data_IF_256712120329
#
_entry.id   IF_256712120329
#
_cell.length_a   1.000
_cell.length_b   1.000
_cell.length_c   1.000
_cell.angle_alpha   90.00
_cell.angle_beta   90.00
_cell.angle_gamma   90.00
#
_symmetry.space_group_name_H-M   'P 1'
#
loop_
_entity.id
_entity.type
_entity.pdbx_description
1 polymer ?
#
# COMPACT_ATOMS: atom_id res chain seq x y z
N UNK A 1 -67.56 22.43 20.34
CA UNK A 1 -66.98 21.34 20.85
C UNK A 1 -65.82 20.80 19.77
N UNK A 2 -65.03 21.37 19.22
CA UNK A 2 -63.74 20.96 19.48
C UNK A 2 -63.46 19.75 19.64
N UNK A 3 -62.45 19.16 18.15
CA UNK A 3 -61.33 17.90 18.48
C UNK A 3 -61.06 17.51 16.78
N UNK A 4 -60.88 18.22 15.75
CA UNK A 4 -59.03 17.28 15.40
C UNK A 4 -59.08 17.02 14.45
N UNK A 5 -59.16 17.09 12.84
CA UNK A 5 -58.87 16.49 12.02
C UNK A 5 -57.02 16.02 12.12
N UNK A 6 -56.92 14.77 12.35
CA UNK A 6 -55.79 14.39 12.48
C UNK A 6 -55.18 13.74 11.02
N UNK A 7 -54.21 14.83 10.63
CA UNK A 7 -53.37 14.63 9.23
C UNK A 7 -52.02 13.66 9.67
N UNK A 8 -51.82 12.73 8.98
CA UNK A 8 -50.92 11.82 8.85
C UNK A 8 -50.17 12.58 7.82
N UNK A 9 -49.05 13.05 8.29
CA UNK A 9 -47.72 13.85 7.60
C UNK A 9 -46.95 12.22 7.87
N UNK A 10 -46.78 11.35 6.99
CA UNK A 10 -45.67 10.42 6.57
C UNK A 10 -44.49 10.91 6.20
N UNK A 11 -43.51 11.22 7.19
CA UNK A 11 -42.15 11.49 7.06
C UNK A 11 -41.56 10.53 6.14
N UNK A 12 -41.66 10.37 4.89
CA UNK A 12 -40.99 9.64 4.39
C UNK A 12 -39.16 10.10 4.61
N UNK A 13 -38.51 9.40 5.48
CA UNK A 13 -36.87 9.11 5.59
C UNK A 13 -36.37 8.94 4.28
N UNK A 14 -36.12 9.83 3.47
CA UNK A 14 -35.33 9.59 2.05
C UNK A 14 -33.73 8.76 2.97
N UNK A 15 -33.73 7.53 3.17
CA UNK A 15 -31.97 6.60 3.16
C UNK A 15 -31.62 8.00 2.08
N UNK A 16 -30.69 8.11 2.54
CA UNK A 16 -29.62 8.98 1.92
C UNK A 16 -28.76 7.32 2.16
N UNK A 17 -28.79 6.32 1.13
CA UNK A 17 -28.02 4.99 1.10
C UNK A 17 -26.91 5.73 1.11
N UNK A 18 -26.22 4.95 2.04
CA UNK A 18 -24.28 5.91 1.51
C UNK A 18 -23.87 4.44 0.69
N UNK A 19 -23.36 5.07 -0.19
CA UNK A 19 -22.70 4.20 -1.41
C UNK A 19 -21.66 3.58 -0.84
N UNK A 20 -22.13 2.70 -0.75
CA UNK A 20 -21.00 1.26 -0.42
C UNK A 20 -19.97 1.77 -1.60
N UNK A 21 -18.44 1.59 -1.44
CA UNK A 21 -17.46 1.43 -2.27
C UNK A 21 -17.32 -0.12 -2.50
N UNK A 22 -17.53 -0.73 -4.10
CA UNK A 22 -17.03 -2.22 -4.26
C UNK A 22 -15.72 -2.24 -4.89
N UNK A 23 -14.97 -2.87 -4.78
CA UNK A 23 -13.58 -2.50 -5.74
C UNK A 23 -14.43 -2.95 -7.32
N UNK A 24 -14.01 -2.11 -7.86
CA UNK A 24 -14.24 -1.34 -9.13
C UNK A 24 -12.93 -2.16 -10.34
N UNK A 25 -13.23 -2.70 -11.19
CA UNK A 25 -12.14 -3.24 -12.27
C UNK A 25 -11.36 -1.69 -13.10
N UNK A 26 -10.54 -1.67 -12.91
CA UNK A 26 -9.57 -0.59 -13.75
C UNK A 26 -9.36 -1.27 -15.57
N UNK A 27 -8.97 -0.52 -16.60
CA UNK A 27 -8.41 -1.48 -17.56
C UNK A 27 -7.23 -1.12 -18.29
N UNK A 28 -6.39 -1.70 -18.14
CA UNK A 28 -4.90 -1.82 -18.21
C UNK A 28 -4.85 -2.38 -20.02
N UNK A 29 -4.02 -1.12 -20.21
CA UNK A 29 -3.27 -1.35 -22.00
C UNK A 29 -1.64 -1.77 -21.58
N UNK A 30 -1.43 -2.90 -22.11
CA UNK A 30 -0.21 -3.45 -21.84
C UNK A 30 0.31 -2.70 -22.86
N UNK A 31 2.14 -2.55 -23.49
CA UNK A 31 2.95 -1.93 -23.75
C UNK A 31 2.84 -2.31 -25.64
N UNK A 32 2.35 -3.86 -25.70
CA UNK A 32 1.78 -4.44 -26.88
C UNK A 32 1.03 -4.32 -27.52
N UNK A 33 -0.07 -3.43 -26.57
CA UNK A 33 -1.39 -3.23 -27.14
C UNK A 33 -2.96 -3.98 -26.81
N UNK A 34 -2.31 -5.06 -25.53
CA UNK A 34 -3.33 -6.06 -25.52
C UNK A 34 -4.24 -5.18 -24.44
N UNK A 35 -5.58 -4.96 -24.32
CA UNK A 35 -6.19 -4.62 -22.86
C UNK A 35 -6.94 -5.08 -22.18
N UNK A 36 -6.96 -5.38 -21.10
CA UNK A 36 -7.74 -6.48 -19.87
C UNK A 36 -7.94 -5.96 -18.69
N UNK A 37 -9.08 -6.17 -17.88
CA UNK A 37 -9.80 -5.52 -16.49
C UNK A 37 -9.37 -6.38 -15.85
N UNK A 38 -9.05 -5.50 -14.22
CA UNK A 38 -8.46 -6.19 -13.51
C UNK A 38 -8.66 -5.28 -11.77
N UNK A 39 -8.62 -5.92 -10.87
CA UNK A 39 -9.41 -5.25 -9.52
C UNK A 39 -8.18 -5.44 -8.82
N UNK A 40 -6.88 -5.96 -8.77
CA UNK A 40 -6.10 -6.28 -7.83
C UNK A 40 -4.64 -6.63 -8.83
N UNK A 41 -3.68 -5.69 -7.92
CA UNK A 41 -2.26 -5.87 -8.14
C UNK A 41 -1.48 -6.77 -6.98
N UNK A 42 -1.13 -8.05 -7.51
CA UNK A 42 -0.58 -9.44 -7.11
C UNK A 42 0.71 -9.24 -6.92
N UNK A 43 1.71 -8.05 -6.01
CA UNK A 43 3.09 -8.28 -5.75
C UNK A 43 3.66 -9.35 -5.75
N UNK A 44 4.98 -9.95 -6.51
CA UNK A 44 5.65 -10.25 -5.87
C UNK A 44 5.99 -10.19 -4.86
N UNK A 45 6.55 -11.40 -3.68
CA UNK A 45 7.43 -11.25 -2.32
C UNK A 45 8.49 -9.92 -2.65
N UNK A 46 8.86 -9.22 -2.12
CA UNK A 46 9.80 -8.23 -2.27
C UNK A 46 10.42 -7.76 -1.09
N UNK A 47 10.83 -6.54 -0.64
CA UNK A 47 11.92 -6.05 0.08
C UNK A 47 11.38 -4.98 0.74
N UNK A 48 11.52 -5.07 2.37
CA UNK A 48 10.38 -4.20 3.35
C UNK A 48 11.83 -3.49 4.01
N UNK A 49 12.54 -2.19 4.39
CA UNK A 49 12.70 -2.16 5.77
C UNK A 49 11.71 -0.90 6.40
N UNK A 50 12.32 -1.09 7.75
CA UNK A 50 11.97 -0.35 8.80
C UNK A 50 13.13 0.97 8.96
N UNK A 51 13.48 1.91 8.94
CA UNK A 51 14.71 2.88 9.03
C UNK A 51 14.56 3.67 10.33
N UNK A 52 15.67 2.56 11.25
CA UNK A 52 16.09 3.53 12.42
C UNK A 52 15.17 2.81 13.43
N UNK A 53 14.38 1.80 13.20
CA UNK A 53 13.22 1.15 13.81
C UNK A 53 14.18 0.26 15.00
N UNK A 54 14.99 0.10 15.30
CA UNK A 54 15.98 -1.02 16.12
C UNK A 54 17.09 0.00 17.36
N UNK A 55 16.50 0.15 19.16
CA UNK A 55 15.06 -0.85 18.95
C UNK A 55 14.08 0.21 19.50
N UNK A 56 13.18 -0.29 19.14
CA UNK A 56 11.67 0.20 19.50
C UNK A 56 11.79 0.86 20.91
N UNK A 57 10.76 1.87 21.12
CA UNK A 57 10.53 1.71 22.84
C UNK A 57 9.21 1.13 23.04
N UNK A 58 9.50 1.11 24.75
CA UNK A 58 8.71 0.28 25.16
C UNK A 58 7.17 1.04 25.62
N UNK A 59 6.07 0.70 25.28
CA UNK A 59 4.62 1.16 25.68
C UNK A 59 4.69 1.92 26.86
N UNK A 60 3.99 2.98 26.91
CA UNK A 60 3.05 3.75 26.37
C UNK A 60 4.06 5.09 25.50
N UNK A 61 5.20 4.83 25.75
CA UNK A 61 6.35 5.45 24.44
C UNK A 61 6.58 4.75 23.13
N UNK A 62 6.26 6.00 22.49
CA UNK A 62 6.62 5.68 21.21
C UNK A 62 7.39 6.25 20.88
N UNK A 63 8.03 5.59 19.71
CA UNK A 63 8.98 6.20 18.10
C UNK A 63 8.27 6.53 16.41
N UNK A 64 9.29 7.24 15.91
CA UNK A 64 9.24 7.62 14.80
C UNK A 64 9.86 6.71 13.90
N UNK A 65 9.28 6.35 12.98
CA UNK A 65 10.21 5.53 11.90
C UNK A 65 9.90 5.92 10.71
N UNK A 66 10.91 5.58 9.76
CA UNK A 66 10.57 5.41 8.40
C UNK A 66 10.45 4.08 7.49
N UNK A 67 9.16 3.90 6.88
CA UNK A 67 9.05 2.32 6.08
C UNK A 67 9.18 2.31 4.81
N UNK A 68 10.19 1.82 4.10
CA UNK A 68 10.43 1.53 3.03
C UNK A 68 10.02 0.19 2.48
N UNK A 69 9.35 0.16 1.12
CA UNK A 69 9.06 -1.11 0.27
C UNK A 69 9.47 -0.53 -1.12
N UNK A 70 9.83 -1.98 -1.75
CA UNK A 70 10.06 -2.24 -3.01
C UNK A 70 9.36 -3.74 -3.55
N UNK A 71 8.50 -3.52 -4.57
CA UNK A 71 8.90 -5.45 -5.28
C UNK A 71 8.05 -4.83 -6.69
N UNK A 72 8.38 -6.22 -7.12
CA UNK A 72 7.83 -6.06 -9.08
C UNK A 72 6.38 -6.54 -8.81
N UNK A 73 5.54 -6.57 -9.68
CA UNK A 73 4.29 -6.71 -9.77
C UNK A 73 4.58 -8.71 -10.51
N UNK A 74 3.84 -9.47 -9.33
CA UNK A 74 3.79 -10.59 -10.08
C UNK A 74 3.07 -11.12 -11.03
N UNK A 75 1.19 -10.68 -10.94
CA UNK A 75 0.49 -10.81 -11.10
C UNK A 75 -0.80 -9.73 -11.71
N UNK A 76 -1.35 -9.56 -12.34
CA UNK A 76 -3.09 -8.58 -12.30
C UNK A 76 -3.55 -9.84 -11.94
N UNK A 77 -5.10 -9.89 -11.25
CA UNK A 77 -5.86 -10.48 -10.88
C UNK A 77 -7.09 -9.72 -10.97
N UNK A 78 -7.90 -10.33 -11.45
CA UNK A 78 -9.24 -10.40 -11.83
C UNK A 78 -10.78 -11.20 -10.70
N UNK A 79 -10.94 -10.57 -9.36
CA UNK A 79 -11.97 -11.58 -8.75
C UNK A 79 -11.03 -12.56 -8.32
N UNK A 80 -9.97 -12.77 -7.94
CA UNK A 80 -9.05 -13.49 -7.41
C UNK A 80 -8.73 -14.48 -8.08
N UNK A 81 -8.48 -14.29 -9.75
CA UNK A 81 -8.38 -15.21 -10.81
C UNK A 81 -7.07 -14.46 -11.06
N UNK A 82 -6.08 -14.82 -11.24
CA UNK A 82 -5.04 -14.46 -12.37
C UNK A 82 -4.83 -14.33 -13.66
N UNK A 83 -5.12 -12.77 -14.12
CA UNK A 83 -5.05 -12.14 -15.80
C UNK A 83 -3.85 -13.12 -16.03
N UNK A 84 -4.33 -14.04 -17.06
CA UNK A 84 -2.71 -14.92 -18.09
C UNK A 84 -2.56 -14.48 -19.40
N UNK A 85 -3.76 -13.63 -19.43
CA UNK A 85 -3.50 -12.98 -21.03
C UNK A 85 -2.72 -11.25 -20.65
N UNK A 86 -2.31 -10.99 -19.90
CA UNK A 86 -1.32 -9.58 -19.06
C UNK A 86 -0.68 -9.10 -20.56
N UNK A 87 -0.56 -9.28 -21.24
CA UNK A 87 0.56 -8.62 -22.77
C UNK A 87 1.89 -9.21 -22.57
N UNK A 88 2.54 -9.73 -21.50
CA UNK A 88 3.68 -10.39 -21.37
C UNK A 88 4.44 -9.64 -20.10
N UNK A 89 3.74 -9.44 -19.11
CA UNK A 89 3.57 -8.94 -17.66
C UNK A 89 5.46 -9.95 -17.67
N UNK A 90 5.89 -9.21 -16.47
CA UNK A 90 7.61 -10.30 -16.26
C UNK A 90 7.98 -10.79 -17.66
N UNK A 91 7.66 -11.05 -18.93
CA UNK A 91 8.47 -11.41 -19.97
C UNK A 91 9.03 -9.96 -21.08
N UNK A 92 7.89 -9.23 -21.55
CA UNK A 92 8.33 -8.12 -22.42
C UNK A 92 8.38 -6.97 -21.72
N UNK A 93 7.40 -6.68 -20.60
CA UNK A 93 7.95 -5.52 -19.35
C UNK A 93 7.71 -6.03 -18.16
N UNK A 94 8.35 -5.32 -17.14
CA UNK A 94 7.66 -5.86 -15.93
C UNK A 94 7.28 -4.44 -14.78
N UNK A 95 6.61 -4.33 -13.74
CA UNK A 95 5.88 -3.38 -13.10
C UNK A 95 6.80 -3.46 -11.71
N UNK A 96 6.98 -2.29 -11.25
CA UNK A 96 7.57 -2.48 -10.05
C UNK A 96 6.49 -1.09 -9.06
N UNK A 97 6.35 -1.63 -7.59
CA UNK A 97 5.64 -0.37 -6.85
C UNK A 97 7.33 -0.05 -6.07
N UNK A 98 7.39 0.96 -5.37
CA UNK A 98 8.11 1.65 -4.68
C UNK A 98 7.39 2.79 -3.68
N UNK A 99 7.43 2.44 -2.68
CA UNK A 99 6.77 3.58 -1.55
C UNK A 99 7.71 3.54 -0.25
N UNK A 100 7.43 4.54 0.62
CA UNK A 100 7.65 5.36 1.68
C UNK A 100 6.96 5.98 2.37
N UNK A 101 7.13 5.32 3.43
CA UNK A 101 5.76 6.49 4.32
C UNK A 101 6.33 6.46 6.14
N UNK A 102 6.33 7.39 7.08
CA UNK A 102 6.77 7.30 8.77
C UNK A 102 5.50 6.46 9.26
N UNK A 103 6.39 6.08 10.42
CA UNK A 103 5.15 5.10 11.08
C UNK A 103 5.55 5.24 12.49
N UNK A 104 4.80 5.36 13.79
CA UNK A 104 5.00 5.24 14.45
C UNK A 104 5.04 4.01 15.66
N UNK A 105 5.94 3.53 16.45
CA UNK A 105 6.11 2.08 17.09
C UNK A 105 6.39 1.92 18.38
N UNK A 106 5.41 0.90 18.67
CA UNK A 106 5.88 0.77 20.46
C UNK A 106 6.06 -0.69 20.04
N UNK A 107 6.78 -0.95 21.45
CA UNK A 107 6.67 -2.81 21.88
C UNK A 107 6.26 -3.18 22.84
N UNK A 108 5.77 -3.91 23.25
CA UNK A 108 4.87 -4.58 24.51
C UNK A 108 5.96 -4.71 25.59
N UNK A 109 6.87 -5.19 25.31
CA UNK A 109 7.61 -5.88 26.43
C UNK A 109 9.24 -5.47 25.79
N UNK A 110 10.15 -5.42 26.55
CA UNK A 110 11.36 -5.05 26.73
C UNK A 110 12.12 -6.02 26.07
N UNK A 111 12.04 -7.72 26.54
CA UNK A 111 12.40 -8.53 25.76
C UNK A 111 11.28 -9.20 24.73
N UNK A 112 12.29 -10.35 23.96
CA UNK A 112 11.60 -11.17 23.61
C UNK A 112 10.82 -12.39 24.29
N UNK A 113 9.55 -13.07 23.81
CA UNK A 113 8.56 -12.67 23.00
C UNK A 113 8.37 -11.21 22.62
N UNK A 114 8.11 -10.54 21.92
CA UNK A 114 6.97 -9.39 22.27
C UNK A 114 7.15 -8.83 20.88
N UNK A 115 5.70 -7.85 20.87
CA UNK A 115 4.73 -7.56 19.54
C UNK A 115 5.50 -6.26 19.09
N UNK A 116 5.47 -5.77 17.93
CA UNK A 116 5.43 -4.17 18.02
C UNK A 116 4.26 -4.20 17.24
N UNK A 117 4.13 -2.76 17.43
CA UNK A 117 2.67 -2.26 16.76
C UNK A 117 2.98 -1.02 16.40
N UNK A 118 2.00 -0.64 14.64
CA UNK A 118 2.84 0.32 14.47
C UNK A 118 1.44 1.35 13.99
N UNK A 119 1.64 2.14 13.70
CA UNK A 119 0.16 2.94 13.42
C UNK A 119 1.38 4.71 12.16
N UNK A 120 0.33 4.79 11.25
CA UNK A 120 0.78 5.87 10.25
C UNK A 120 0.81 7.21 10.76
N UNK A 121 1.92 7.74 10.56
CA UNK A 121 2.23 9.18 11.11
C UNK A 121 2.29 10.22 9.38
N UNK A 122 1.31 11.18 9.37
CA UNK A 122 1.75 11.85 8.32
C UNK A 122 2.74 12.97 8.66
N UNK A 123 3.36 13.01 7.83
CA UNK A 123 4.87 13.69 7.43
C UNK A 123 5.32 13.63 6.05
N UNK A 124 6.66 14.91 5.78
CA UNK A 124 6.83 14.94 4.34
C UNK A 124 7.70 13.87 3.71
N UNK A 125 7.98 12.84 4.48
CA UNK A 125 8.72 11.53 4.22
C UNK A 125 6.77 10.41 3.79
N UNK A 126 6.82 10.67 2.56
CA UNK A 126 4.94 10.09 2.15
C UNK A 126 5.28 10.00 0.71
N UNK A 127 5.35 8.91 0.36
CA UNK A 127 5.44 8.23 -2.16
C UNK A 127 4.76 7.32 -1.89
N UNK A 128 3.62 6.95 -2.69
CA UNK A 128 3.63 5.88 -3.05
C UNK A 128 3.98 5.91 -4.97
N UNK A 129 4.65 4.95 -5.72
CA UNK A 129 4.75 5.14 -6.96
C UNK A 129 4.94 3.65 -7.73
N UNK A 130 4.25 3.49 -9.12
CA UNK A 130 4.31 2.74 -9.48
C UNK A 130 5.32 2.54 -10.92
N UNK A 131 5.91 1.92 -11.38
CA UNK A 131 6.86 2.20 -12.57
C UNK A 131 6.28 1.06 -13.86
N UNK A 132 6.24 1.39 -15.02
CA UNK A 132 6.47 0.54 -15.97
C UNK A 132 7.96 -0.02 -16.60
N UNK A 133 8.84 -0.82 -16.15
CA UNK A 133 10.04 -1.16 -17.25
C UNK A 133 9.41 -1.55 -18.48
N UNK A 134 9.79 -1.07 -19.58
CA UNK A 134 9.82 -1.71 -21.11
C UNK A 134 10.58 -2.76 -21.63
N UNK A 135 12.00 -2.77 -21.03
CA UNK A 135 13.12 -4.05 -20.97
C UNK A 135 13.40 -4.16 -19.85
N UNK A 136 12.77 -5.34 -19.02
CA UNK A 136 12.81 -6.01 -17.47
C UNK A 136 14.33 -6.16 -16.80
N UNK A 137 14.58 -5.06 -16.07
CA UNK A 137 15.98 -4.72 -15.52
C UNK A 137 15.60 -4.60 -14.07
N UNK A 138 14.70 -4.82 -13.78
CA UNK A 138 14.40 -4.96 -12.07
C UNK A 138 15.46 -5.60 -11.59
N UNK A 139 16.16 -5.53 -10.76
CA UNK A 139 17.00 -6.44 -9.85
C UNK A 139 16.75 -6.53 -8.68
N UNK A 140 16.21 -7.66 -7.56
CA UNK A 140 16.13 -7.61 -6.49
C UNK A 140 17.16 -8.09 -5.38
N UNK A 141 18.52 -8.45 -6.03
CA UNK A 141 19.50 -8.49 -4.97
C UNK A 141 20.55 -7.51 -4.80
N UNK A 142 20.46 -6.87 -5.72
CA UNK A 142 20.88 -5.45 -5.17
C UNK A 142 19.83 -4.09 -5.49
N UNK A 143 18.85 -4.47 -5.45
CA UNK A 143 17.74 -3.12 -5.50
C UNK A 143 17.41 -2.27 -6.77
N UNK A 144 18.41 -2.80 -7.72
CA UNK A 144 18.61 -1.82 -8.90
C UNK A 144 17.06 -1.62 -10.00
N UNK A 145 17.36 -0.64 -10.71
CA UNK A 145 15.61 -1.47 -11.59
C UNK A 145 14.50 -0.81 -11.37
N UNK A 146 14.19 -0.87 -9.90
CA UNK A 146 12.87 -0.13 -9.58
C UNK A 146 12.02 1.46 -9.50
N UNK A 147 13.44 1.99 -9.60
CA UNK A 147 13.50 3.54 -10.01
C UNK A 147 13.80 4.02 -10.98
N UNK A 148 13.59 5.44 -11.26
CA UNK A 148 14.01 6.40 -12.59
C UNK A 148 15.46 6.29 -12.38
N UNK A 149 15.66 6.72 -10.79
CA UNK A 149 17.26 7.06 -10.42
C UNK A 149 18.62 5.53 -11.03
N UNK A 150 18.03 4.52 -11.36
CA UNK A 150 18.60 3.46 -11.47
C UNK A 150 18.61 2.48 -12.63
N UNK A 151 17.22 3.47 -13.27
CA UNK A 151 16.51 2.96 -14.73
C UNK A 151 16.37 4.11 -15.61
N UNK A 152 16.92 4.57 -15.76
CA UNK A 152 16.21 5.64 -16.42
C UNK A 152 14.86 5.96 -17.79
N UNK A 153 14.68 4.47 -17.99
CA UNK A 153 13.70 4.06 -19.24
C UNK A 153 12.19 3.65 -18.43
N UNK A 154 12.35 3.67 -16.88
CA UNK A 154 10.94 3.58 -16.75
C UNK A 154 9.81 4.43 -16.74
N UNK A 155 8.56 4.26 -16.99
CA UNK A 155 7.78 5.20 -17.15
C UNK A 155 6.78 5.06 -15.76
N UNK A 156 6.16 6.45 -15.34
CA UNK A 156 5.59 6.13 -14.32
C UNK A 156 4.27 6.20 -14.77
N UNK A 157 3.42 4.71 -13.71
CA UNK A 157 1.94 4.57 -13.93
C UNK A 157 1.17 5.21 -13.60
N UNK A 158 1.71 5.51 -12.30
CA UNK A 158 0.82 6.38 -11.20
C UNK A 158 1.47 6.49 -9.91
N UNK A 159 1.28 7.65 -9.26
CA UNK A 159 1.66 7.91 -7.99
C UNK A 159 0.74 8.49 -7.40
N UNK A 160 1.48 8.38 -5.50
CA UNK A 160 0.14 8.87 -4.53
C UNK A 160 0.84 9.04 -3.49
N UNK A 161 0.41 9.00 -1.98
CA UNK A 161 0.74 8.99 -0.92
C UNK A 161 0.29 8.00 0.22
N UNK A 162 0.77 7.24 0.94
CA UNK A 162 0.07 6.52 2.44
C UNK A 162 -1.26 7.43 3.15
N UNK A 163 -1.96 7.19 3.55
CA UNK A 163 -3.07 8.14 4.63
C UNK A 163 -3.48 7.72 5.50
N UNK A 164 -2.98 5.80 5.66
CA UNK A 164 -3.17 4.70 6.44
C UNK A 164 -2.38 3.67 6.60
N UNK A 165 -2.11 3.33 7.61
CA UNK A 165 -1.56 2.16 8.17
C UNK A 165 -1.63 1.59 8.96
N UNK A 166 -2.17 0.57 9.74
CA UNK A 166 -1.87 0.01 11.00
C UNK A 166 -1.28 -1.36 10.88
N UNK A 167 -0.12 -2.09 11.87
CA UNK A 167 0.57 -3.17 11.37
C UNK A 167 0.77 -3.60 13.05
N UNK A 168 1.51 -4.60 12.76
CA UNK A 168 2.40 -5.69 13.87
C UNK A 168 3.35 -6.47 13.49
N UNK A 169 4.69 -6.77 14.19
CA UNK A 169 5.64 -7.65 14.17
C UNK A 169 5.58 -8.50 15.11
N UNK A 170 5.66 -9.78 15.72
CA UNK A 170 6.14 -10.26 16.90
C UNK A 170 7.48 -11.17 16.25
N UNK A 171 8.34 -10.73 17.49
CA UNK A 171 9.72 -11.06 17.40
C UNK A 171 9.56 -12.00 18.39
N UNK A 172 9.74 -13.54 17.75
CA UNK A 172 9.78 -14.81 18.32
C UNK A 172 11.30 -14.87 19.42
N UNK A 173 12.45 -14.58 19.26
CA UNK A 173 13.47 -14.82 19.76
C UNK A 173 14.77 -14.15 19.48
N UNK A 174 15.54 -13.37 20.43
CA UNK A 174 16.90 -12.73 19.40
C UNK A 174 17.92 -13.56 19.98
N UNK A 175 17.96 -14.71 20.80
CA UNK A 175 19.20 -15.55 20.96
C UNK A 175 19.33 -16.56 20.08
N UNK A 176 18.57 -16.38 18.72
CA UNK A 176 18.81 -17.50 17.86
C UNK A 176 19.12 -16.95 16.14
N UNK A 177 19.93 -16.26 16.30
CA UNK A 177 20.06 -15.45 14.99
C UNK A 177 20.86 -16.57 13.73
N UNK A 178 20.20 -16.59 12.75
CA UNK A 178 20.29 -17.48 12.01
C UNK A 178 20.23 -16.10 10.57
N UNK A 179 20.86 -17.22 8.99
CA UNK A 179 20.89 -16.38 8.23
C UNK A 179 19.68 -15.19 7.64
N UNK A 180 20.02 -13.86 6.99
CA UNK A 180 18.95 -13.25 6.62
C UNK A 180 18.39 -13.92 5.62
N UNK A 181 19.21 -14.20 4.70
CA UNK A 181 18.56 -15.37 3.04
C UNK A 181 18.34 -16.80 3.54
N UNK A 182 17.71 -16.85 3.49
CA UNK A 182 16.97 -18.38 3.96
C UNK A 182 16.06 -18.75 2.53
N UNK A 183 16.35 -17.79 1.38
CA UNK A 183 15.02 -18.22 0.43
C UNK A 183 16.46 -19.19 -0.72
N UNK A 184 14.52 -20.05 -1.29
CA UNK A 184 15.35 -21.62 -1.87
C UNK A 184 16.22 -21.56 -2.79
N UNK A 185 16.92 -20.15 -3.53
CA UNK A 185 17.63 -19.77 -4.72
C UNK A 185 19.03 -20.40 -4.08
N UNK A 186 19.32 -21.10 -3.36
CA UNK A 186 21.18 -21.57 -3.04
C UNK A 186 21.76 -20.64 -2.37
N UNK A 187 21.83 -19.53 -2.86
CA UNK A 187 23.09 -18.63 -2.03
C UNK A 187 22.51 -17.78 -1.51
N UNK A 188 22.93 -17.83 -0.08
CA UNK A 188 22.83 -16.56 0.72
C UNK A 188 23.60 -15.64 0.03
N UNK A 189 22.62 -14.40 -0.66
CA UNK A 189 23.01 -13.01 -1.20
C UNK A 189 24.11 -12.14 0.03
N UNK A 190 23.51 -12.30 1.28
CA UNK A 190 24.13 -11.12 2.42
C UNK A 190 24.75 -12.19 3.15
N UNK A 191 25.79 -12.67 2.99
CA UNK A 191 26.98 -13.46 3.96
C UNK A 191 27.63 -12.51 5.15
N UNK A 192 27.09 -13.03 6.22
CA UNK A 192 27.51 -12.88 6.95
C UNK A 192 26.45 -11.56 7.94
N UNK A 193 25.34 -11.43 7.25
CA UNK A 193 24.15 -10.62 7.81
C UNK A 193 23.34 -12.24 8.57
N UNK A 194 22.58 -11.53 9.77
CA UNK A 194 22.09 -12.48 10.96
C UNK A 194 20.66 -12.05 10.59
N UNK A 195 19.75 -12.54 11.04
CA UNK A 195 18.69 -11.79 11.69
C UNK A 195 17.70 -12.89 13.18
N UNK A 196 17.10 -12.15 14.05
CA UNK A 196 15.99 -12.28 14.62
C UNK A 196 15.02 -13.22 14.12
N UNK A 197 14.35 -14.07 14.35
CA UNK A 197 13.32 -14.77 14.17
C UNK A 197 11.84 -13.84 14.19
N UNK A 198 11.06 -13.44 12.99
CA UNK A 198 9.74 -12.78 13.79
C UNK A 198 8.85 -12.95 12.25
N UNK A 199 7.64 -12.76 12.21
CA UNK A 199 6.09 -12.51 11.32
C UNK A 199 4.95 -11.62 11.65
N UNK A 200 4.97 -10.62 11.04
CA UNK A 200 3.79 -9.44 11.00
C UNK A 200 2.65 -9.95 9.78
N UNK A 201 2.31 -8.31 9.79
CA UNK A 201 1.49 -7.24 8.92
C UNK A 201 1.01 -6.37 9.23
N UNK A 202 0.78 -5.51 7.75
CA UNK A 202 0.70 -4.34 8.19
C UNK A 202 -0.50 -4.12 7.19
N UNK A 203 -1.76 -3.52 7.44
CA UNK A 203 -2.78 -2.87 6.47
C UNK A 203 -2.12 -1.65 5.93
N UNK A 204 -2.63 -1.44 4.54
CA UNK A 204 -2.17 0.23 4.46
C UNK A 204 -3.05 0.63 3.17
N UNK A 205 -3.56 1.68 3.33
CA UNK A 205 -4.09 2.52 2.23
C UNK A 205 -3.33 3.94 1.81
N UNK A 206 -3.21 3.76 0.36
CA UNK A 206 -2.61 4.77 -0.36
C UNK A 206 -3.22 4.96 -0.99
N UNK A 207 -3.42 6.71 -0.92
CA UNK A 207 -4.57 7.58 -2.06
C UNK A 207 -3.48 7.93 -3.33
N UNK A 208 -4.53 7.42 -4.31
CA UNK A 208 -3.64 7.94 -5.76
C UNK A 208 -4.05 9.10 -6.47
N UNK A 209 -3.37 10.07 -6.07
CA UNK A 209 -3.85 11.43 -7.03
C UNK A 209 -4.19 11.52 -8.31
N UNK A 210 -5.14 11.64 -8.90
CA UNK A 210 -5.68 11.24 -10.16
C UNK A 210 -4.85 12.00 -11.43
N UNK A 211 -4.16 12.93 -11.02
CA UNK A 211 -3.39 14.04 -11.67
C UNK A 211 -1.85 13.16 -12.12
N UNK A 212 -1.88 11.80 -11.35
CA UNK A 212 -0.46 11.25 -11.88
C UNK A 212 -0.53 9.77 -12.34
N UNK A 213 -2.25 9.69 -12.92
CA UNK A 213 -2.14 8.33 -13.65
C UNK A 213 -2.03 8.51 -15.05
N UNK A 214 -1.09 7.60 -15.68
CA UNK A 214 -0.71 7.55 -17.14
C UNK A 214 -1.92 7.01 -17.82
N UNK A 215 -2.63 8.05 -18.28
CA UNK A 215 -3.48 7.59 -19.36
C UNK A 215 -3.31 6.71 -20.36
N UNK A 216 -2.05 6.32 -20.53
CA UNK A 216 -1.72 5.98 -21.84
C UNK A 216 -1.88 4.18 -21.46
N UNK A 217 -1.92 3.70 -20.17
CA UNK A 217 -1.89 2.39 -19.53
C UNK A 217 -3.26 2.03 -19.15
N UNK A 218 -3.69 2.88 -18.40
CA UNK A 218 -4.78 3.13 -17.58
C UNK A 218 -5.96 3.85 -18.42
N UNK A 219 -6.82 2.83 -19.10
CA UNK A 219 -7.33 3.33 -20.03
C UNK A 219 -9.08 4.09 -19.30
N UNK A 220 -9.32 3.15 -18.20
CA UNK A 220 -10.95 3.88 -17.14
C UNK A 220 -10.45 5.34 -16.71
N UNK A 221 -10.66 6.13 -17.54
CA UNK A 221 -10.67 7.31 -17.16
C UNK A 221 -11.87 8.43 -16.87
N UNK A 222 -12.73 8.31 -15.98
CA UNK A 222 -13.71 9.57 -16.00
C UNK A 222 -13.96 9.84 -14.42
N UNK A 223 -13.34 11.70 -14.77
CA UNK A 223 -13.81 12.03 -13.64
C UNK A 223 -13.92 11.86 -12.22
N UNK A 224 -12.80 10.68 -11.36
CA UNK A 224 -13.04 10.16 -10.59
C UNK A 224 -12.08 10.63 -9.26
N UNK A 225 -12.15 11.69 -8.32
CA UNK A 225 -10.87 11.89 -7.42
C UNK A 225 -11.36 10.42 -6.85
N UNK A 226 -10.01 10.26 -6.36
CA UNK A 226 -9.19 9.33 -5.47
C UNK A 226 -9.30 7.88 -5.65
N UNK A 227 -8.10 7.30 -6.31
CA UNK A 227 -8.39 5.77 -5.72
C UNK A 227 -7.29 5.31 -4.55
N UNK A 228 -7.98 4.29 -3.91
CA UNK A 228 -7.48 4.05 -2.59
C UNK A 228 -7.41 2.75 -3.22
N UNK A 229 -5.56 2.77 -3.12
CA UNK A 229 -5.29 1.21 -2.73
C UNK A 229 -4.84 0.58 -1.02
N UNK A 230 -5.82 -0.69 -1.31
CA UNK A 230 -5.31 -0.80 0.26
C UNK A 230 -4.60 -2.18 -0.40
N UNK A 231 -3.47 -2.14 0.46
CA UNK A 231 -2.10 -3.31 1.00
C UNK A 231 -2.64 -3.57 1.84
N UNK A 232 -2.72 -5.68 2.29
CA UNK A 232 -2.42 -6.08 3.00
C UNK A 232 -0.98 -6.69 2.86
N UNK A 233 -0.07 -6.46 3.53
CA UNK A 233 1.27 -6.78 3.90
C UNK A 233 1.18 -8.24 4.96
N UNK A 234 2.46 -9.55 4.37
CA UNK A 234 2.29 -10.33 5.20
C UNK A 234 4.42 -9.53 5.30
N UNK A 235 4.55 -9.59 6.52
CA UNK A 235 6.00 -9.48 6.28
C UNK A 235 6.39 -10.30 7.83
N UNK A 236 7.51 -11.02 6.79
CA UNK A 236 8.30 -12.11 7.55
C UNK A 236 10.15 -11.85 7.77
N UNK A 237 11.01 -12.07 8.98
CA UNK A 237 12.25 -12.66 8.70
C UNK A 237 12.61 -13.84 9.61
N UNK A 238 13.64 -14.96 8.81
CA UNK A 238 14.25 -14.19 7.82
C UNK A 238 13.63 -14.45 6.34
N UNK A 239 14.30 -13.99 5.45
CA UNK A 239 13.54 -14.06 3.26
C UNK A 239 13.46 -15.63 3.43
N UNK A 240 12.51 -16.07 3.21
CA UNK A 240 12.24 -17.81 2.52
C UNK A 240 11.39 -17.99 1.25
N UNK A 241 11.32 -16.55 0.35
CA UNK A 241 10.47 -16.76 -0.93
C UNK A 241 11.52 -15.90 -1.55
N UNK A 242 12.08 -15.10 -1.54
CA UNK A 242 12.78 -13.69 -2.26
C UNK A 242 14.18 -13.36 -1.64
N UNK A 243 15.67 -13.16 -2.33
CA UNK A 243 16.12 -12.96 -1.57
C UNK A 243 16.37 -11.58 -1.09
N UNK A 244 16.92 -11.16 -0.27
CA UNK A 244 16.70 -9.91 0.48
C UNK A 244 18.34 -8.76 -0.70
N UNK A 245 17.73 -7.55 -0.66
CA UNK A 245 17.64 -6.70 -1.32
C UNK A 245 19.00 -5.86 -0.87
N UNK A 246 20.48 -5.78 -1.69
CA UNK A 246 21.48 -5.16 -1.10
C UNK A 246 21.28 -3.72 -0.54
N UNK A 247 20.49 -2.91 -1.18
CA UNK A 247 19.88 -1.59 -1.50
C UNK A 247 18.34 -1.41 -1.54
N UNK A 248 17.56 -0.55 -0.73
CA UNK A 248 16.35 -0.08 -1.10
C UNK A 248 16.33 1.27 -1.81
N UNK A 249 14.85 1.22 -2.46
CA UNK A 249 15.32 2.91 -2.99
C UNK A 249 14.53 3.97 -1.36
N UNK A 250 14.82 5.14 -1.32
CA UNK A 250 14.62 6.04 -0.07
C UNK A 250 14.52 7.33 -0.94
N UNK A 251 13.00 7.89 -0.98
CA UNK A 251 12.64 9.18 -1.77
C UNK A 251 13.45 10.37 -1.01
N UNK A 252 14.14 11.31 -1.97
CA UNK A 252 15.12 12.40 -1.46
C UNK A 252 15.93 11.90 -1.23
N UNK A 253 16.81 10.48 -0.83
CA UNK A 253 18.06 10.42 -0.43
C UNK A 253 18.60 9.68 -1.45
N UNK A 254 17.97 8.67 -2.25
CA UNK A 254 18.41 7.38 -3.01
C UNK A 254 18.57 6.10 -3.36
N UNK A 255 19.35 5.58 -3.10
CA UNK A 255 19.44 3.74 -3.00
C UNK A 255 20.31 3.92 -1.59
N UNK A 256 19.38 3.17 -0.90
CA UNK A 256 20.01 3.32 0.82
C UNK A 256 20.88 1.98 0.63
N UNK A 257 21.04 1.29 1.71
CA UNK A 257 21.79 -0.24 2.32
C UNK A 257 21.56 -0.07 3.74
N UNK A 258 20.80 -1.03 3.89
CA UNK A 258 20.29 -1.14 5.37
C UNK A 258 21.63 -1.58 6.56
N UNK A 259 21.51 -0.70 7.36
CA UNK A 259 22.50 -1.17 8.53
C UNK A 259 21.80 -2.10 9.45
N UNK A 260 22.57 -3.16 9.80
CA UNK A 260 21.75 -4.53 10.42
C UNK A 260 22.40 -4.14 11.91
N UNK A 261 22.68 -3.23 12.82
CA UNK A 261 23.62 -3.36 14.05
C UNK A 261 24.17 -4.20 13.91
N UNK A 262 24.19 -4.04 15.75
CA UNK A 262 25.52 -4.39 16.28
C UNK A 262 25.42 -6.18 16.35
N UNK A 263 26.98 -6.05 14.95
CA UNK A 263 27.57 -7.51 14.64
C UNK A 263 26.65 -7.86 13.87
N UNK A 264 25.87 -7.14 12.29
CA UNK A 264 25.07 -7.72 11.19
C UNK A 264 23.87 -8.05 11.75
N UNK A 265 23.43 -8.11 13.23
CA UNK A 265 22.51 -8.83 13.45
C UNK A 265 20.53 -8.11 13.31
N UNK A 266 20.41 -8.29 11.96
CA UNK A 266 19.42 -7.59 11.55
C UNK A 266 17.78 -7.59 13.32
N UNK A 267 17.61 -6.74 13.38
CA UNK A 267 16.44 -6.37 14.92
C UNK A 267 17.29 -6.56 15.70
N UNK A 268 18.74 -6.38 16.34
CA UNK A 268 19.47 -6.02 17.09
C UNK A 268 19.95 -4.61 17.29
N UNK A 269 20.19 -3.59 18.64
CA UNK A 269 20.33 -2.21 18.46
C UNK A 269 21.90 -2.28 18.19
N UNK A 270 22.44 -1.28 17.26
CA UNK A 270 23.81 -0.93 17.21
C UNK A 270 24.41 -0.46 18.76
N UNK A 271 25.38 -0.59 18.86
CA UNK A 271 26.41 -0.31 20.62
C UNK A 271 26.15 0.92 21.03
N UNK A 272 26.37 1.66 19.88
CA UNK A 272 26.15 3.54 20.52
C UNK A 272 23.95 3.65 20.23
N UNK A 273 23.78 3.78 21.46
CA UNK A 273 22.23 3.96 21.98
C UNK A 273 21.60 4.91 21.00
N UNK A 274 22.85 5.81 20.22
CA UNK A 274 21.74 7.01 19.97
C UNK A 274 22.05 7.25 18.13
N UNK A 275 22.39 6.05 17.49
CA UNK A 275 22.47 5.07 16.05
C UNK A 275 21.69 3.79 15.87
N UNK A 276 20.06 4.46 15.72
CA UNK A 276 19.35 3.21 15.84
C UNK A 276 19.72 2.28 14.63
N UNK A 277 19.27 1.33 14.58
CA UNK A 277 19.83 0.15 13.98
C UNK A 277 18.19 0.24 12.71
N UNK A 278 18.45 -0.78 11.30
CA UNK A 278 17.34 -1.06 10.86
C UNK A 278 16.54 -1.99 10.90
N UNK A 279 15.40 -2.36 10.27
CA UNK A 279 15.26 -3.78 10.46
C UNK A 279 14.46 -4.16 9.19
N UNK A 280 15.05 -4.86 8.24
CA UNK A 280 14.98 -5.69 6.63
C UNK A 280 14.17 -6.66 7.61
N UNK A 281 12.59 -6.89 5.75
CA UNK A 281 12.02 -8.27 6.65
C UNK A 281 11.52 -8.29 4.73
N UNK A 282 11.13 -9.46 4.33
CA UNK A 282 10.53 -9.52 3.57
C UNK A 282 9.21 -9.23 3.52
N UNK A 283 8.64 -9.00 2.66
CA UNK A 283 7.21 -8.59 2.47
C UNK A 283 6.72 -9.08 1.30
N UNK A 284 5.39 -9.61 1.46
CA UNK A 284 4.34 -9.92 0.32
C UNK A 284 3.20 -9.16 0.28
N UNK A 285 2.74 -8.48 -0.83
CA UNK A 285 2.10 -7.49 -0.50
C UNK A 285 0.25 -7.81 -1.74
N UNK A 286 -0.37 -7.37 -1.51
CA UNK A 286 -1.85 -7.44 -2.24
C UNK A 286 -2.81 -5.89 -2.60
N UNK A 287 -2.28 -5.12 -3.46
CA UNK A 287 -3.29 -4.60 -3.45
C UNK A 287 -4.61 -4.17 -4.24
N UNK A 288 -5.56 -3.69 -4.14
CA UNK A 288 -6.72 -4.29 -4.11
C UNK A 288 -7.12 -2.13 -4.50
N UNK A 289 -8.11 -2.09 -6.15
CA UNK A 289 -8.36 -1.14 -6.18
C UNK A 289 -9.81 -1.01 -5.83
N UNK A 290 -9.68 0.30 -5.14
CA UNK A 290 -11.62 0.75 -4.98
C UNK A 290 -11.65 2.31 -5.47
N UNK A 291 -12.18 2.53 -6.05
CA UNK A 291 -12.98 3.13 -6.99
C UNK A 291 -13.74 4.29 -6.10
N UNK A 292 -13.74 5.39 -5.07
CA UNK A 292 -14.96 6.29 -4.69
C UNK A 292 -15.33 7.19 -6.20
N UNK A 293 -16.77 6.60 -6.87
CA UNK A 293 -17.52 7.26 -7.48
C UNK A 293 -17.98 8.55 -7.19
N UNK A 294 -17.93 10.09 -7.77
CA UNK A 294 -18.07 11.56 -7.34
C UNK A 294 -19.27 11.11 -7.90
N UNK A 295 -20.54 11.53 -6.90
CA UNK A 295 -22.22 11.41 -7.57
C UNK A 295 -21.93 12.25 -8.99
N UNK A 296 -22.63 11.68 -10.09
CA UNK A 296 -22.47 12.86 -11.32
C UNK A 296 -23.60 13.60 -10.78
N UNK A 297 -23.02 15.01 -11.53
CA UNK A 297 -23.39 15.98 -11.53
C UNK A 297 -25.40 15.69 -11.76
N UNK A 298 -25.70 14.89 -12.57
CA UNK A 298 -27.13 14.63 -13.24
C UNK A 298 -27.92 14.10 -12.18
N UNK A 299 -27.16 13.12 -11.21
CA UNK A 299 -27.97 12.68 -10.09
C UNK A 299 -27.89 13.71 -8.86
N UNK A 300 -27.05 14.30 -9.07
CA UNK A 300 -27.34 16.21 -7.90
C UNK A 300 -28.79 17.00 -8.48
N UNK A 301 -28.72 17.08 -9.48
CA UNK A 301 -29.81 18.01 -10.80
C UNK A 301 -31.04 17.32 -10.57
N UNK A 302 -31.15 15.44 -10.73
CA UNK A 302 -32.48 15.32 -10.52
C UNK A 302 -33.10 14.75 -9.23
N UNK A 303 -31.94 14.41 -8.45
CA UNK A 303 -32.56 14.94 -6.47
C UNK A 303 -32.97 16.12 -6.48
N UNK A 304 -32.28 17.44 -6.69
CA UNK A 304 -32.61 18.90 -7.04
C UNK A 304 -34.19 18.52 -7.54
N UNK A 305 -34.13 18.41 -8.65
CA UNK A 305 -35.57 18.60 -9.35
C UNK A 305 -36.87 17.64 -8.77
N UNK A 306 -36.41 16.55 -7.67
CA UNK A 306 -37.31 15.49 -7.27
C UNK A 306 -37.33 16.25 -6.19
N UNK A 307 -36.73 17.15 -4.88
CA UNK A 307 -36.78 17.85 -3.92
C UNK A 307 -37.77 19.07 -4.32
N UNK A 308 -37.80 19.68 -5.64
CA UNK A 308 -38.42 20.69 -6.05
C UNK A 308 -39.59 20.49 -6.40
N UNK A 309 -39.89 19.11 -6.86
CA UNK A 309 -41.42 18.59 -7.40
C UNK A 309 -41.83 18.51 -5.87
N UNK A 310 -41.01 17.49 -4.89
CA UNK A 310 -42.12 17.87 -3.82
C UNK A 310 -42.18 18.61 -3.10
N UNK A 311 -41.48 19.82 -2.77
CA UNK A 311 -41.74 20.94 -2.10
C UNK A 311 -43.14 21.77 -3.05
N UNK A 312 -43.03 21.96 -4.84
CA UNK A 312 -44.08 22.37 -5.13
C UNK A 312 -45.31 21.42 -4.89
N UNK A 313 -45.62 20.20 -5.21
CA UNK A 313 -46.22 19.32 -4.29
C UNK A 313 -47.28 19.62 -2.63
N UNK A 314 -46.19 20.42 -1.72
CA UNK A 314 -46.81 20.29 -0.51
C UNK A 314 -47.78 21.67 -0.66
N UNK A 315 -46.84 22.99 -1.42
CA UNK A 315 -47.22 24.29 -1.83
C UNK A 315 -48.53 23.80 -2.56
N UNK A 316 -48.72 23.61 -3.55
CA UNK A 316 -50.25 23.18 -3.56
C UNK A 316 -51.65 22.74 -3.15
N UNK A 317 -51.24 21.85 -2.31
CA UNK A 317 -52.16 21.34 -1.29
C UNK A 317 -52.39 22.05 -0.23
N UNK A 318 -51.36 23.11 0.47
CA UNK A 318 -51.82 24.30 1.54
C UNK A 318 -52.58 25.31 0.39
N UNK A 319 -52.80 25.47 -0.83
CA UNK A 319 -53.76 26.07 -1.81
C UNK A 319 -55.01 26.05 -1.19
N UNK A 320 -55.42 24.52 -1.41
CA UNK A 320 -56.95 24.06 -1.72
C UNK A 320 -57.36 23.65 -0.30
#
# INVERSE_FOLDING_TARGET
>A
MKHKLLMAITAGTLALGGLASQAEALTFRAPNGTTFNFNVFDDSPGNTVALDAVPLVQQPATQNFDLVYQATLGNFMQNSTVITANGGLNSTYSISTVLGFTENGSITNAAPPTNANFSFVPSNFNYFRMYLDPTPSQNIQTGMGFTPATNPDLVLLMSGSITGSTGSFFVSSTNNAGPLDQSPNAINNLPGVTTVGGIGGTDLTAKILITSINGAYFLDAPGILTMDLAFNTVTQAPFRQVDPSKQVFVDGIGMYSPDYGAGNVNGIPNADPTDPADFHFQSDSNASVVITAVPEPSTMLLTGLGLAALAGSVIRRKKS
#
